data_IF_425434930766
#
_entry.id   IF_425434930766
#
_cell.length_a   1.000
_cell.length_b   1.000
_cell.length_c   1.000
_cell.angle_alpha   90.00
_cell.angle_beta   90.00
_cell.angle_gamma   90.00
#
_symmetry.space_group_name_H-M   'P 1'
#
loop_
_entity.id
_entity.type
_entity.pdbx_description
1 polymer ?
#
# COMPACT_ATOMS: atom_id res chain seq x y z
N UNK A 1 2.89 11.19 -17.89
CA UNK A 1 2.83 10.08 -19.23
C UNK A 1 1.29 9.61 -19.87
N UNK A 2 0.51 10.46 -19.78
CA UNK A 2 -1.24 10.31 -20.49
C UNK A 2 -1.82 11.44 -21.31
N UNK A 3 -0.93 12.06 -21.17
CA UNK A 3 -0.79 13.47 -22.20
C UNK A 3 -1.01 12.82 -23.71
N UNK A 4 -1.98 12.25 -24.04
CA UNK A 4 -2.23 12.44 -25.90
C UNK A 4 -2.54 10.85 -26.22
N UNK A 5 -3.56 9.89 -25.40
CA UNK A 5 -4.56 8.96 -26.15
C UNK A 5 -5.49 9.55 -26.72
N UNK A 6 -5.91 10.12 -27.56
CA UNK A 6 -7.33 10.56 -27.76
C UNK A 6 -7.75 9.23 -28.88
N UNK A 7 -9.05 8.65 -28.44
CA UNK A 7 -9.87 7.81 -28.76
C UNK A 7 -9.48 7.14 -30.35
N UNK A 8 -8.40 6.92 -30.83
CA UNK A 8 -8.17 6.39 -32.43
C UNK A 8 -8.70 4.95 -32.60
N UNK A 9 -10.22 4.97 -32.23
CA UNK A 9 -10.80 3.53 -32.55
C UNK A 9 -12.22 3.57 -32.13
N UNK A 10 -12.94 2.53 -31.89
CA UNK A 10 -14.35 2.12 -31.24
C UNK A 10 -14.03 1.85 -29.53
N UNK A 11 -12.60 1.43 -29.18
CA UNK A 11 -12.24 1.72 -27.36
C UNK A 11 -11.90 2.97 -27.31
N UNK A 12 -12.38 3.73 -25.73
CA UNK A 12 -11.98 4.65 -25.04
C UNK A 12 -11.28 4.49 -23.88
N UNK A 13 -9.85 4.86 -23.86
CA UNK A 13 -9.27 4.60 -22.46
C UNK A 13 -9.75 5.59 -21.19
N UNK A 14 -9.98 4.55 -20.59
CA UNK A 14 -10.67 5.73 -19.19
C UNK A 14 -9.15 5.75 -17.81
N UNK A 15 -8.62 6.79 -18.03
CA UNK A 15 -7.36 6.98 -16.99
C UNK A 15 -7.87 6.85 -15.71
N UNK A 16 -7.26 5.91 -14.90
CA UNK A 16 -7.61 5.57 -13.58
C UNK A 16 -7.54 6.95 -12.40
N UNK A 17 -8.36 6.79 -11.43
CA UNK A 17 -8.72 7.96 -10.54
C UNK A 17 -9.18 9.38 -11.76
N UNK A 18 -9.88 9.12 -12.97
CA UNK A 18 -11.04 9.69 -13.23
C UNK A 18 -12.44 9.24 -12.89
N UNK A 19 -13.58 10.39 -12.88
CA UNK A 19 -14.84 10.08 -12.59
C UNK A 19 -15.26 8.88 -13.71
N UNK A 20 -15.14 8.87 -15.09
CA UNK A 20 -15.15 7.96 -15.51
C UNK A 20 -14.62 6.03 -15.67
N UNK A 21 -13.62 6.33 -14.88
CA UNK A 21 -12.75 5.06 -14.68
C UNK A 21 -13.88 4.65 -13.51
N UNK A 22 -13.81 5.29 -12.22
CA UNK A 22 -14.63 4.86 -11.07
C UNK A 22 -15.74 4.27 -11.54
N UNK A 23 -17.05 5.47 -12.14
CA UNK A 23 -18.22 5.08 -12.72
C UNK A 23 -18.29 3.16 -13.65
N UNK A 24 -17.57 3.31 -14.18
CA UNK A 24 -17.57 1.72 -14.97
C UNK A 24 -17.08 0.82 -13.89
N UNK A 25 -15.78 1.14 -13.33
CA UNK A 25 -15.29 -0.05 -12.07
C UNK A 25 -16.36 -0.19 -10.92
N UNK A 26 -16.88 0.91 -10.74
CA UNK A 26 -18.15 0.61 -9.52
C UNK A 26 -19.46 0.03 -10.06
N UNK A 27 -19.72 0.23 -11.38
CA UNK A 27 -20.73 -0.85 -12.07
C UNK A 27 -20.68 -1.91 -11.92
N UNK A 28 -19.51 -2.57 -12.84
CA UNK A 28 -19.03 -3.74 -12.29
C UNK A 28 -19.62 -4.55 -11.09
N UNK A 29 -18.80 -3.97 -9.73
CA UNK A 29 -18.68 -4.15 -8.78
C UNK A 29 -20.68 -4.28 -7.98
N UNK A 30 -21.36 -3.20 -8.81
CA UNK A 30 -23.00 -2.82 -8.08
C UNK A 30 -24.24 -3.83 -9.04
N UNK A 31 -23.89 -4.14 -10.30
CA UNK A 31 -23.96 -5.59 -10.86
C UNK A 31 -23.93 -6.84 -10.53
N UNK A 32 -23.44 -7.13 -9.71
CA UNK A 32 -23.06 -8.41 -9.30
C UNK A 32 -22.59 -9.51 -10.63
N UNK A 33 -22.16 -8.83 -11.40
CA UNK A 33 -21.98 -9.43 -13.08
C UNK A 33 -20.83 -10.27 -12.88
N UNK A 34 -21.07 -11.63 -11.86
CA UNK A 34 -19.67 -12.58 -11.82
C UNK A 34 -19.55 -12.90 -13.16
N UNK A 35 -20.85 -13.09 -13.63
CA UNK A 35 -20.72 -14.29 -15.30
C UNK A 35 -19.65 -13.48 -15.71
N UNK A 36 -18.48 -14.01 -15.92
CA UNK A 36 -17.62 -14.10 -17.33
C UNK A 36 -18.34 -14.90 -18.56
N UNK A 37 -18.77 -13.85 -19.01
CA UNK A 37 -19.16 -14.45 -20.42
C UNK A 37 -18.03 -14.25 -21.81
N UNK A 38 -17.64 -15.36 -22.21
CA UNK A 38 -16.78 -15.34 -23.17
C UNK A 38 -17.35 -14.48 -24.62
N UNK A 39 -15.79 -14.10 -25.01
CA UNK A 39 -15.98 -13.28 -25.88
C UNK A 39 -16.89 -13.52 -27.05
N UNK A 40 -17.02 -14.68 -27.27
CA UNK A 40 -17.18 -15.49 -28.54
C UNK A 40 -19.04 -15.59 -28.30
N UNK A 41 -19.71 -15.54 -27.00
CA UNK A 41 -21.26 -15.38 -26.48
C UNK A 41 -21.79 -14.63 -26.67
N UNK A 42 -20.67 -13.09 -27.27
CA UNK A 42 -21.40 -11.66 -27.13
C UNK A 42 -21.65 -11.30 -28.79
N UNK A 43 -23.16 -11.57 -28.97
CA UNK A 43 -23.53 -10.62 -30.41
C UNK A 43 -24.30 -9.10 -30.53
N UNK A 44 -23.50 -8.23 -30.62
CA UNK A 44 -22.61 -8.46 -31.87
C UNK A 44 -21.48 -8.47 -31.21
N UNK A 45 -20.09 -9.38 -31.28
CA UNK A 45 -19.00 -9.46 -30.95
C UNK A 45 -18.31 -7.95 -30.49
N UNK A 46 -17.45 -7.94 -29.63
CA UNK A 46 -16.91 -6.76 -29.21
C UNK A 46 -16.10 -6.16 -30.39
N UNK A 47 -15.78 -4.99 -30.64
CA UNK A 47 -14.68 -4.86 -31.33
C UNK A 47 -13.40 -5.33 -30.85
N UNK A 48 -12.77 -5.26 -31.69
CA UNK A 48 -10.56 -6.28 -31.24
C UNK A 48 -10.05 -4.99 -30.51
N UNK A 49 -9.37 -5.86 -29.25
CA UNK A 49 -8.97 -5.08 -28.14
C UNK A 49 -7.69 -4.36 -28.81
N UNK A 50 -7.25 -2.48 -28.62
CA UNK A 50 -6.04 -2.39 -28.82
C UNK A 50 -4.97 -3.33 -28.88
N UNK A 51 -3.71 -3.35 -29.33
CA UNK A 51 -2.52 -3.90 -28.78
C UNK A 51 -2.33 -3.40 -27.53
N UNK A 52 -1.66 -4.25 -26.61
CA UNK A 52 -1.10 -4.04 -25.39
C UNK A 52 0.32 -3.08 -25.62
N UNK A 53 -0.20 -2.24 -24.77
CA UNK A 53 1.42 -1.32 -25.17
C UNK A 53 2.76 -2.26 -24.86
N UNK A 54 3.40 -1.78 -25.66
CA UNK A 54 4.75 -3.02 -25.48
C UNK A 54 5.58 -1.87 -23.82
N UNK A 55 6.30 -2.45 -23.41
CA UNK A 55 6.81 -1.80 -22.18
C UNK A 55 8.11 -1.25 -22.91
N UNK A 56 8.98 -0.73 -21.78
CA UNK A 56 8.87 -1.27 -20.16
C UNK A 56 8.01 -0.71 -19.23
N UNK A 57 7.27 -2.23 -18.54
CA UNK A 57 6.45 -1.49 -17.72
C UNK A 57 7.35 -1.42 -16.42
N UNK A 58 6.69 -0.25 -15.71
CA UNK A 58 7.72 -0.75 -13.81
C UNK A 58 7.17 -1.53 -13.36
N UNK A 59 8.66 -2.54 -12.64
CA UNK A 59 8.65 -3.82 -12.12
C UNK A 59 7.78 -3.21 -10.86
N UNK A 60 7.52 -4.25 -9.97
CA UNK A 60 7.06 -3.94 -8.34
C UNK A 60 7.64 -3.27 -7.52
N UNK A 61 8.75 -3.66 -7.88
CA UNK A 61 9.77 -2.97 -7.07
C UNK A 61 10.47 -1.52 -6.91
N UNK A 62 9.89 -1.29 -8.37
CA UNK A 62 10.25 0.23 -9.03
C UNK A 62 9.19 0.80 -8.19
N UNK A 63 7.66 0.17 -8.21
CA UNK A 63 6.75 0.97 -7.91
C UNK A 63 6.76 1.30 -6.09
N UNK A 64 7.12 0.13 -5.64
CA UNK A 64 7.16 0.62 -4.01
C UNK A 64 8.55 1.18 -3.46
N UNK A 65 9.67 1.25 -4.22
CA UNK A 65 10.81 1.87 -3.79
C UNK A 65 11.58 1.01 -2.88
N UNK A 66 12.20 0.22 -3.52
CA UNK A 66 13.67 -0.93 -2.74
C UNK A 66 14.23 0.55 -1.61
N UNK A 67 13.45 0.39 -0.48
CA UNK A 67 14.41 0.59 1.14
C UNK A 67 14.92 1.98 0.41
N UNK A 68 14.67 2.94 0.06
CA UNK A 68 15.50 4.02 -0.29
C UNK A 68 16.38 4.70 1.20
N UNK A 69 17.40 5.10 1.61
CA UNK A 69 17.62 5.83 2.79
C UNK A 69 16.87 6.87 2.97
N UNK A 70 15.82 7.21 4.02
CA UNK A 70 15.21 8.28 4.31
C UNK A 70 15.67 9.11 4.61
N UNK A 71 15.57 10.80 4.64
CA UNK A 71 16.61 11.65 5.53
C UNK A 71 15.50 11.47 7.14
N UNK A 72 16.45 11.56 7.67
CA UNK A 72 16.15 10.98 9.44
C UNK A 72 15.50 12.87 9.69
N UNK A 73 15.69 14.08 9.32
CA UNK A 73 15.39 15.59 9.32
C UNK A 73 13.76 15.56 9.46
N UNK A 74 13.75 14.56 8.32
CA UNK A 74 12.03 14.17 8.09
C UNK A 74 10.90 13.50 9.29
N UNK A 75 11.56 12.71 10.18
CA UNK A 75 10.93 12.05 11.22
C UNK A 75 12.08 11.89 12.33
N UNK A 76 11.98 13.38 13.30
CA UNK A 76 12.75 13.61 14.44
C UNK A 76 12.38 13.00 15.23
N UNK A 77 11.26 12.31 15.70
CA UNK A 77 10.80 11.84 16.56
C UNK A 77 11.27 10.41 16.57
N UNK A 78 10.95 9.57 15.34
CA UNK A 78 11.75 8.38 15.35
C UNK A 78 13.48 8.25 15.08
N UNK A 79 14.00 9.55 14.12
CA UNK A 79 15.42 9.43 14.54
C UNK A 79 15.85 9.33 15.81
N UNK A 80 15.46 10.65 17.10
CA UNK A 80 15.44 10.35 18.32
C UNK A 80 15.21 8.72 19.14
N UNK A 81 13.90 8.22 18.65
CA UNK A 81 14.01 7.09 19.17
C UNK A 81 15.14 5.67 18.83
N UNK A 82 15.55 6.18 17.17
CA UNK A 82 16.65 4.92 17.12
C UNK A 82 18.36 5.25 17.02
N UNK A 83 18.41 6.88 17.86
CA UNK A 83 19.92 7.23 18.24
C UNK A 83 20.14 6.02 19.73
N UNK A 84 19.01 5.46 20.39
CA UNK A 84 19.77 4.63 21.35
C UNK A 84 19.72 3.32 21.12
N UNK A 85 19.47 2.93 19.54
CA UNK A 85 19.16 1.65 19.02
C UNK A 85 20.37 1.26 18.57
N UNK A 86 20.97 0.37 19.19
CA UNK A 86 22.54 -0.48 18.40
C UNK A 86 22.34 -0.84 17.15
N UNK A 87 23.52 -1.20 16.12
CA UNK A 87 23.71 -1.77 14.96
C UNK A 87 22.55 -2.23 14.70
N UNK A 88 22.08 -3.25 15.05
CA UNK A 88 20.63 -3.71 14.55
C UNK A 88 19.38 -3.00 14.21
N UNK A 89 19.13 -1.97 14.92
CA UNK A 89 18.39 -1.31 14.97
C UNK A 89 16.91 -1.31 15.81
N UNK A 90 16.01 -0.69 15.40
CA UNK A 90 14.76 -1.36 16.43
C UNK A 90 13.75 -2.32 15.45
N UNK A 91 13.03 -3.12 15.80
CA UNK A 91 12.23 -4.30 15.31
C UNK A 91 10.72 -2.89 14.71
N UNK A 92 10.77 -2.84 13.57
CA UNK A 92 9.42 -2.43 12.78
C UNK A 92 7.96 -2.92 12.75
N UNK A 93 6.99 -3.34 13.33
CA UNK A 93 5.82 -4.16 13.20
C UNK A 93 5.14 -2.97 11.98
N UNK A 94 4.60 -3.80 11.01
CA UNK A 94 3.70 -3.47 9.48
C UNK A 94 2.65 -4.41 9.87
N UNK A 95 1.40 -3.49 10.03
CA UNK A 95 -0.53 -4.36 9.62
C UNK A 95 -0.37 -3.89 8.29
N UNK A 96 -0.63 -5.13 7.58
CA UNK A 96 -1.24 -4.80 6.42
C UNK A 96 -2.64 -5.21 6.51
N UNK A 97 -3.68 -5.04 5.76
CA UNK A 97 -5.27 -5.12 5.27
C UNK A 97 -5.24 -6.03 4.20
N UNK A 98 -6.11 -6.74 3.79
CA UNK A 98 -6.72 -7.54 2.79
C UNK A 98 -7.89 -7.00 2.74
N UNK A 99 -8.39 -6.67 1.92
CA UNK A 99 -10.07 -6.63 1.19
C UNK A 99 -10.44 -7.83 0.81
N UNK A 100 -10.77 -9.08 1.13
CA UNK A 100 -11.43 -10.06 0.36
C UNK A 100 -12.61 -9.91 -0.42
N UNK A 101 -13.42 -8.67 -0.31
CA UNK A 101 -14.33 -8.77 -1.20
C UNK A 101 -14.04 -8.33 -2.50
N UNK A 102 -13.01 -7.73 -2.54
CA UNK A 102 -11.98 -6.88 -3.72
C UNK A 102 -11.49 -7.93 -4.43
N UNK A 103 -10.81 -8.82 -3.67
CA UNK A 103 -10.18 -9.98 -4.15
C UNK A 103 -11.04 -10.78 -4.63
N UNK A 104 -12.20 -11.58 -4.13
CA UNK A 104 -13.08 -12.39 -4.50
C UNK A 104 -13.57 -11.68 -5.98
N UNK A 105 -14.08 -10.83 -6.24
CA UNK A 105 -14.55 -10.15 -7.44
C UNK A 105 -13.66 -9.99 -8.30
N UNK A 106 -12.04 -10.36 -8.19
CA UNK A 106 -11.26 -10.06 -9.63
C UNK A 106 -10.37 -8.87 -9.54
N UNK A 107 -10.44 -8.48 -8.84
CA UNK A 107 -9.56 -7.08 -8.71
C UNK A 107 -8.33 -7.18 -8.19
N UNK A 108 -7.79 -8.67 -7.96
CA UNK A 108 -6.78 -8.89 -7.32
C UNK A 108 -6.53 -9.19 -5.77
N UNK A 109 -5.43 -9.70 -5.64
CA UNK A 109 -5.02 -9.44 -4.27
C UNK A 109 -4.23 -8.16 -3.86
N UNK A 110 -4.51 -7.51 -2.83
CA UNK A 110 -4.33 -6.44 -2.47
C UNK A 110 -3.94 -5.96 -0.62
N UNK A 111 -2.65 -6.44 -0.27
CA UNK A 111 -2.23 -5.75 0.92
C UNK A 111 -1.78 -4.90 1.30
N UNK A 112 -2.71 -3.75 2.05
CA UNK A 112 -2.57 -2.02 1.88
C UNK A 112 -1.95 -1.97 3.63
N UNK A 113 -1.02 -0.93 3.61
CA UNK A 113 -0.36 -0.41 5.35
C UNK A 113 -1.59 0.08 5.77
N UNK A 114 -1.83 -0.91 6.86
CA UNK A 114 -3.09 -0.17 7.73
C UNK A 114 -2.84 0.19 9.10
N UNK A 115 -1.35 0.17 9.64
CA UNK A 115 -0.70 0.59 10.74
C UNK A 115 0.75 0.21 10.97
N UNK A 116 1.33 0.79 11.29
CA UNK A 116 2.91 0.92 11.74
C UNK A 116 3.38 0.59 12.95
N UNK A 117 4.11 0.28 13.80
CA UNK A 117 4.42 0.07 15.13
C UNK A 117 6.01 -0.22 15.90
N UNK A 118 6.74 0.34 16.31
CA UNK A 118 7.65 -0.45 17.05
C UNK A 118 7.30 -1.10 18.82
N UNK A 119 6.12 -1.44 18.68
CA UNK A 119 5.92 -2.15 19.63
C UNK A 119 4.69 -3.26 19.19
N UNK A 120 5.14 -4.33 19.47
CA UNK A 120 4.80 -5.76 18.92
C UNK A 120 3.52 -6.04 19.52
N UNK A 121 2.88 -6.07 20.76
CA UNK A 121 1.62 -6.37 21.40
C UNK A 121 0.42 -4.99 20.77
N UNK A 122 1.36 -3.64 20.76
CA UNK A 122 0.00 -3.03 19.91
C UNK A 122 -0.39 -3.24 18.56
N UNK A 123 1.00 -3.82 17.76
CA UNK A 123 0.81 -4.24 16.56
C UNK A 123 0.14 -4.93 16.39
N UNK A 124 0.18 -6.35 17.08
CA UNK A 124 -0.98 -7.66 17.64
C UNK A 124 -1.92 -7.06 17.41
N UNK A 125 -2.20 -6.16 18.85
CA UNK A 125 -3.72 -5.67 18.85
C UNK A 125 -4.21 -4.93 17.94
N UNK A 126 -3.73 -4.21 17.30
CA UNK A 126 -4.44 -3.86 15.80
C UNK A 126 -4.79 -5.19 15.02
N UNK A 127 -3.64 -6.21 14.84
CA UNK A 127 -3.96 -7.03 13.50
C UNK A 127 -5.05 -7.75 13.80
N UNK A 128 -5.53 -8.07 15.65
CA UNK A 128 -6.37 -9.15 16.57
C UNK A 128 -7.72 -8.39 16.88
N UNK A 129 -7.82 -6.85 16.11
CA UNK A 129 -9.21 -6.23 16.22
C UNK A 129 -10.10 -7.01 15.22
N UNK A 130 -11.74 -6.66 15.99
CA UNK A 130 -12.78 -7.22 14.65
C UNK A 130 -12.96 -6.42 13.48
N UNK A 131 -12.68 -6.94 12.52
CA UNK A 131 -12.66 -6.38 11.16
C UNK A 131 -14.24 -6.98 10.52
N UNK A 132 -14.48 -6.33 9.37
CA UNK A 132 -15.69 -6.67 8.88
C UNK A 132 -15.00 -8.23 7.93
N UNK A 133 -16.15 -9.41 7.73
CA UNK A 133 -16.03 -10.33 7.66
C UNK A 133 -15.37 -10.56 6.31
N UNK A 134 -14.80 -9.40 5.48
CA UNK A 134 -14.18 -9.42 4.05
C UNK A 134 -12.70 -9.11 4.36
N UNK A 135 -12.40 -8.60 5.77
CA UNK A 135 -11.24 -8.25 5.82
C UNK A 135 -10.65 -9.24 6.31
N UNK A 136 -8.91 -9.03 6.08
CA UNK A 136 -7.79 -10.23 7.28
C UNK A 136 -7.01 -9.33 7.47
N UNK A 137 -6.09 -9.00 8.28
CA UNK A 137 -5.28 -8.41 8.74
C UNK A 137 -3.96 -9.11 9.02
N UNK A 138 -2.73 -9.02 8.60
CA UNK A 138 -1.41 -9.30 8.88
C UNK A 138 -0.71 -8.19 9.23
N UNK A 139 0.55 -9.38 9.06
CA UNK A 139 1.71 -8.67 10.22
C UNK A 139 3.23 -9.45 9.77
N UNK A 140 3.97 -7.88 9.20
CA UNK A 140 5.03 -7.77 8.56
C UNK A 140 6.08 -7.04 9.51
N UNK A 141 7.64 -7.89 9.55
CA UNK A 141 8.42 -7.35 10.67
C UNK A 141 10.01 -7.03 9.70
N UNK A 142 10.23 -5.76 9.52
CA UNK A 142 11.92 -5.13 9.61
C UNK A 142 12.42 -4.72 10.13
N UNK A 143 13.68 -4.82 10.50
CA UNK A 143 14.63 -3.73 11.16
C UNK A 143 14.72 -2.10 10.56
N UNK A 144 14.77 -1.09 11.52
CA UNK A 144 15.21 0.00 11.16
C UNK A 144 16.01 0.95 12.05
N UNK A 145 17.51 1.35 11.24
CA UNK A 145 18.14 1.90 12.34
C UNK A 145 18.51 3.52 11.77
N UNK A 146 19.02 4.52 11.83
CA UNK A 146 20.02 5.14 11.73
C UNK A 146 21.25 5.32 11.73
N UNK A 147 21.55 5.27 10.33
CA UNK A 147 23.02 5.38 9.69
C UNK A 147 23.23 6.62 9.43
N UNK A 148 24.36 7.61 10.79
CA UNK A 148 24.05 9.00 9.84
C UNK A 148 23.15 9.56 10.42
N UNK A 149 22.93 10.74 9.13
CA UNK A 149 21.52 11.23 9.54
C UNK A 149 20.37 10.66 8.04
N UNK A 150 20.41 9.64 8.00
CA UNK A 150 19.89 8.14 7.30
C UNK A 150 19.13 7.50 8.07
N UNK A 151 17.39 6.94 7.73
CA UNK A 151 16.76 6.33 7.94
C UNK A 151 17.28 5.02 7.28
N UNK A 152 17.54 3.79 7.24
CA UNK A 152 17.99 2.34 6.44
C UNK A 152 17.50 1.45 6.99
N UNK A 153 16.75 0.48 6.23
CA UNK A 153 16.41 -1.02 6.75
C UNK A 153 17.28 -1.90 5.75
N UNK A 154 17.63 -2.86 6.14
CA UNK A 154 18.39 -4.26 5.63
C UNK A 154 17.42 -4.91 4.86
N UNK A 155 16.19 -5.11 5.50
CA UNK A 155 14.98 -6.23 5.45
C UNK A 155 14.14 -6.11 5.01
N UNK A 156 13.66 -4.74 4.53
CA UNK A 156 12.71 -4.20 3.95
C UNK A 156 12.79 -4.41 2.34
N UNK A 157 11.69 -5.66 2.37
CA UNK A 157 11.27 -6.20 0.98
C UNK A 157 9.66 -6.67 0.61
N UNK A 158 9.36 -5.64 0.42
CA UNK A 158 7.36 -5.51 0.24
C UNK A 158 7.48 -6.91 -0.80
N UNK A 159 6.73 -7.72 -0.45
CA UNK A 159 6.07 -8.64 -1.56
C UNK A 159 5.45 -8.40 -2.13
N UNK A 160 5.43 -9.60 -3.73
CA UNK A 160 4.07 -9.33 -4.29
C UNK A 160 2.81 -9.27 -3.48
N UNK A 161 1.78 -8.13 -4.29
CA UNK A 161 0.76 -7.66 -3.78
C UNK A 161 0.66 -7.09 -2.02
N UNK A 162 1.95 -6.69 -1.41
CA UNK A 162 2.17 -5.98 -0.01
C UNK A 162 2.48 -4.68 -0.89
N UNK A 163 1.41 -3.40 -0.05
CA UNK A 163 1.36 -2.28 -1.03
C UNK A 163 2.16 -1.17 0.35
N UNK A 164 3.38 -1.03 1.15
CA UNK A 164 3.70 -0.61 1.43
C UNK A 164 4.69 0.05 1.60
N UNK A 165 5.48 1.62 0.82
CA UNK A 165 6.32 2.29 0.56
C UNK A 165 6.62 2.74 2.38
N UNK A 166 8.07 2.83 2.14
CA UNK A 166 8.95 2.74 3.54
C UNK A 166 8.39 4.16 3.90
N UNK A 167 8.63 5.39 3.11
CA UNK A 167 8.20 6.52 3.51
C UNK A 167 6.82 6.81 4.38
N UNK A 168 5.61 5.86 3.61
CA UNK A 168 4.22 5.67 4.84
C UNK A 168 4.68 5.46 5.94
N UNK A 169 5.61 4.11 5.94
CA UNK A 169 5.93 3.29 7.20
C UNK A 169 6.50 4.66 8.13
N UNK A 170 7.29 4.91 7.67
CA UNK A 170 7.65 6.04 7.99
C UNK A 170 6.89 6.95 8.88
N UNK A 171 6.25 7.80 7.92
CA UNK A 171 5.76 8.96 8.32
C UNK A 171 3.99 8.05 9.52
N UNK A 172 3.81 6.76 9.59
CA UNK A 172 3.30 6.45 10.43
C UNK A 172 3.66 6.15 11.82
N UNK A 173 5.13 6.09 12.19
CA UNK A 173 5.85 5.40 13.02
C UNK A 173 6.26 6.82 13.41
N UNK A 174 6.45 7.90 13.02
CA UNK A 174 6.89 9.73 13.66
C UNK A 174 5.46 10.15 13.96
N UNK A 175 4.14 9.90 13.39
CA UNK A 175 3.02 10.17 14.26
C UNK A 175 2.56 9.21 15.57
N UNK A 176 2.73 8.36 15.31
CA UNK A 176 2.31 7.36 16.70
C UNK A 176 3.46 7.94 17.84
N UNK A 177 4.99 8.16 17.78
CA UNK A 177 5.49 8.48 18.34
C UNK A 177 5.44 10.00 18.98
N UNK A 178 5.12 11.03 18.20
CA UNK A 178 4.71 12.39 18.53
C UNK A 178 3.67 12.45 19.29
N UNK A 179 2.44 11.41 19.21
CA UNK A 179 0.92 11.09 19.70
C UNK A 179 1.38 10.86 21.31
N UNK A 180 2.38 9.63 21.76
CA UNK A 180 2.62 9.09 23.05
C UNK A 180 3.91 10.16 23.55
N UNK A 181 4.50 11.09 23.09
CA UNK A 181 4.95 12.45 23.58
C UNK A 181 4.62 13.47 24.23
N UNK A 182 3.28 13.92 23.62
CA UNK A 182 2.15 14.67 23.69
C UNK A 182 0.97 14.27 25.21
N UNK A 183 0.83 12.88 24.82
CA UNK A 183 0.11 12.86 25.86
C UNK A 183 1.10 12.65 27.56
N UNK A 184 2.07 12.23 27.10
CA UNK A 184 3.20 12.37 28.56
C UNK A 184 3.49 13.51 28.80
N UNK A 185 3.70 14.80 28.12
CA UNK A 185 3.67 16.35 28.95
C UNK A 185 2.20 16.42 29.16
N UNK A 186 1.21 16.28 28.71
CA UNK A 186 0.03 16.81 29.24
C UNK A 186 -0.63 15.95 30.82
N UNK A 187 0.37 14.64 31.08
CA UNK A 187 0.33 13.98 32.51
C UNK A 187 0.83 14.71 33.37
N UNK A 188 1.90 15.76 33.30
CA UNK A 188 3.32 16.11 33.83
C UNK A 188 3.12 17.59 34.24
N UNK A 189 1.96 18.25 33.99
CA UNK A 189 1.09 19.35 33.88
C UNK A 189 0.15 19.51 34.44
#
# INVERSE_FOLDING_TARGET
LFADQRATGPWSFFPPGTEGYDYFHQKIFRQYATEVVPVDELDPPPPPLPPAPKGPFPTWAENQGKGRPADSGRHPSLASRLKGAGEDGLPVYVVLIEDHHESMFGDGKSLDLQAASLDRERAESIAGRPHSQYETLSLRKFALRLSGDRLVSRDYDPQRYEHYPLESVLALLERELRAIGEVAAGQAG
#
